data_IF_563702083397
#
_entry.id   IF_563702083397
#
_cell.length_a   1.000
_cell.length_b   1.000
_cell.length_c   1.000
_cell.angle_alpha   90.00
_cell.angle_beta   90.00
_cell.angle_gamma   90.00
#
_symmetry.space_group_name_H-M   'P 1'
#
loop_
_entity.id
_entity.type
_entity.pdbx_description
1 polymer ?
#
# COMPACT_ATOMS: atom_id res chain seq x y z
N UNK A 1 27.98 27.99 -1.81
CA UNK A 1 27.17 28.38 -1.30
C UNK A 1 26.03 27.22 -1.00
N UNK A 2 25.78 26.91 0.08
CA UNK A 2 24.62 25.66 0.76
C UNK A 2 24.29 24.71 -0.48
N UNK A 3 25.59 23.79 -0.19
CA UNK A 3 25.35 22.41 0.00
C UNK A 3 24.73 21.93 1.17
N UNK A 4 23.52 22.28 1.50
CA UNK A 4 23.31 21.34 2.61
C UNK A 4 22.71 20.33 2.53
N UNK A 5 23.66 20.10 3.22
CA UNK A 5 23.82 18.84 4.15
C UNK A 5 22.63 17.90 3.80
N UNK A 6 21.57 17.31 3.06
CA UNK A 6 20.20 16.79 3.06
C UNK A 6 20.51 15.85 3.68
N UNK A 7 20.45 15.74 4.84
CA UNK A 7 20.76 14.40 5.47
C UNK A 7 19.51 13.88 5.86
N UNK A 8 19.23 13.29 4.47
CA UNK A 8 17.63 12.72 4.77
C UNK A 8 18.11 11.34 5.42
N UNK A 9 17.43 11.14 6.27
CA UNK A 9 17.81 9.68 7.23
C UNK A 9 16.38 8.41 7.11
N UNK A 10 16.69 7.30 7.43
CA UNK A 10 15.72 6.32 7.52
C UNK A 10 14.25 6.71 8.27
N UNK A 11 14.73 6.92 9.59
CA UNK A 11 13.58 7.22 10.81
C UNK A 11 13.01 8.67 10.12
N UNK A 12 13.36 9.65 9.22
CA UNK A 12 12.68 10.46 8.89
C UNK A 12 11.66 9.96 7.55
N UNK A 13 11.91 8.98 6.79
CA UNK A 13 11.33 8.21 6.11
C UNK A 13 10.05 7.45 6.95
N UNK A 14 10.30 6.74 7.68
CA UNK A 14 9.33 6.08 8.35
C UNK A 14 8.42 7.16 9.12
N UNK A 15 8.99 8.53 9.69
CA UNK A 15 7.89 9.17 10.43
C UNK A 15 7.15 9.47 8.95
N UNK A 16 7.05 9.82 8.11
CA UNK A 16 6.86 10.59 7.27
C UNK A 16 5.65 9.67 6.61
N UNK A 17 6.09 7.98 6.38
CA UNK A 17 4.98 7.08 6.02
C UNK A 17 3.61 6.81 6.69
N UNK A 18 4.37 7.18 8.23
CA UNK A 18 3.67 6.89 9.17
C UNK A 18 2.40 7.95 9.82
N UNK A 19 3.12 9.30 9.19
CA UNK A 19 2.01 10.06 9.13
C UNK A 19 0.83 10.24 7.77
N UNK A 20 1.29 9.50 6.91
CA UNK A 20 0.47 9.26 5.65
C UNK A 20 1.05 10.32 4.38
N UNK A 21 2.30 10.79 4.87
CA UNK A 21 2.71 11.86 3.86
C UNK A 21 3.30 11.02 2.90
N UNK A 22 2.62 9.78 2.08
CA UNK A 22 3.56 8.83 1.02
C UNK A 22 4.43 9.43 -0.03
N UNK A 23 3.89 10.66 -0.71
CA UNK A 23 4.43 10.74 -1.74
C UNK A 23 5.88 11.69 -1.13
N UNK A 24 5.94 11.90 -0.21
CA UNK A 24 7.25 13.10 0.41
C UNK A 24 8.16 11.34 0.81
N UNK A 25 7.35 10.74 1.50
CA UNK A 25 8.32 9.30 2.03
C UNK A 25 8.65 8.78 1.03
N UNK A 26 8.34 8.82 -0.21
CA UNK A 26 8.72 8.15 -1.44
C UNK A 26 9.89 8.75 -2.31
N UNK A 27 9.56 10.39 -2.25
CA UNK A 27 10.79 11.31 -2.74
C UNK A 27 12.00 10.41 -1.98
N UNK A 28 11.57 10.98 -0.19
CA UNK A 28 12.86 10.44 0.55
C UNK A 28 13.47 9.27 0.60
N UNK A 29 12.57 8.33 0.38
CA UNK A 29 13.18 6.95 0.43
C UNK A 29 13.73 6.54 -1.48
N UNK A 30 13.16 7.85 -2.31
CA UNK A 30 14.74 7.24 -3.58
C UNK A 30 15.60 7.82 -3.41
N UNK A 31 15.73 8.84 -2.85
CA UNK A 31 17.36 9.68 -2.58
C UNK A 31 18.14 8.76 -1.72
N UNK A 32 17.49 8.01 -0.71
CA UNK A 32 18.11 6.96 0.47
C UNK A 32 18.32 5.66 -1.01
N UNK A 33 17.50 5.25 -1.92
CA UNK A 33 17.84 4.38 -2.62
C UNK A 33 18.73 4.39 -3.39
N UNK A 34 19.24 5.48 -4.26
CA UNK A 34 20.04 6.10 -5.08
C UNK A 34 21.43 5.57 -4.42
N UNK A 35 21.58 5.74 -2.75
CA UNK A 35 22.82 5.72 -2.44
C UNK A 35 23.11 4.43 -1.72
N UNK A 36 22.28 3.69 -1.79
CA UNK A 36 22.09 2.27 -1.28
C UNK A 36 22.95 1.04 -1.84
N UNK A 37 23.32 -0.03 -1.33
CA UNK A 37 23.69 -1.40 -2.18
C UNK A 37 23.18 -1.97 -1.53
N UNK A 38 22.94 -3.72 -2.71
CA UNK A 38 22.56 -5.06 -2.14
C UNK A 38 22.86 -5.20 -0.62
N UNK A 39 22.29 -5.71 0.03
CA UNK A 39 20.79 -5.89 -0.18
C UNK A 39 20.21 -4.79 0.90
N UNK A 40 20.28 -3.69 1.17
CA UNK A 40 20.36 -2.54 1.63
C UNK A 40 18.73 -2.10 0.53
N UNK A 41 19.81 -1.70 -0.42
CA UNK A 41 19.11 -1.23 -1.50
C UNK A 41 18.02 -1.96 -1.82
N UNK A 42 17.59 -3.12 -1.52
CA UNK A 42 16.17 -4.14 -2.32
C UNK A 42 15.25 -3.56 -0.95
N UNK A 43 15.62 -3.60 0.10
CA UNK A 43 14.74 -3.28 1.12
C UNK A 43 14.17 -2.02 1.12
N UNK A 44 14.60 -1.07 1.16
CA UNK A 44 14.71 0.32 0.34
C UNK A 44 13.40 0.48 -0.49
N UNK A 45 13.91 0.09 -1.51
CA UNK A 45 12.95 -0.09 -3.08
C UNK A 45 11.71 -0.41 -2.67
N UNK A 46 11.79 -2.25 -2.04
CA UNK A 46 10.28 -2.32 -1.44
C UNK A 46 9.56 -1.27 -0.75
N UNK A 47 10.27 -0.46 0.14
CA UNK A 47 9.21 0.04 1.25
C UNK A 47 9.24 1.35 0.21
N UNK A 48 9.75 1.76 -0.53
CA UNK A 48 9.61 3.17 -1.76
C UNK A 48 8.27 2.74 -2.67
N UNK A 49 8.43 1.77 -2.86
CA UNK A 49 6.81 1.05 -3.99
C UNK A 49 5.64 1.10 -3.30
N UNK A 50 5.92 0.69 -1.80
CA UNK A 50 4.70 0.66 -1.07
C UNK A 50 4.01 2.01 -0.70
N UNK A 51 5.06 3.21 -0.27
CA UNK A 51 4.66 4.45 -0.34
C UNK A 51 3.75 5.11 -1.18
N UNK A 52 4.32 4.85 -2.79
CA UNK A 52 3.72 5.21 -3.93
C UNK A 52 2.45 4.37 -4.20
N UNK A 53 2.43 3.21 -4.05
CA UNK A 53 1.28 2.61 -4.06
C UNK A 53 0.25 3.16 -3.12
N UNK A 54 0.52 3.42 -1.67
CA UNK A 54 -0.45 3.97 -0.91
C UNK A 54 -0.85 5.57 -1.57
N UNK A 55 0.21 6.05 -1.94
CA UNK A 55 -0.19 7.45 -2.60
C UNK A 55 -1.43 7.20 -3.64
N UNK A 56 -1.20 6.27 -4.35
CA UNK A 56 -1.81 6.20 -5.52
C UNK A 56 -3.45 5.60 -5.04
N UNK A 57 -3.52 5.23 -4.19
CA UNK A 57 -4.86 4.18 -3.72
C UNK A 57 -5.79 5.38 -3.01
N UNK A 58 -5.07 6.39 -2.46
CA UNK A 58 -5.74 6.99 -1.96
C UNK A 58 -6.22 8.29 -2.38
N UNK A 59 -5.36 8.70 -4.01
CA UNK A 59 -5.75 9.83 -5.19
C UNK A 59 -6.17 8.48 -6.39
N UNK A 60 -7.09 7.49 -5.78
CA UNK A 60 -8.31 6.86 -6.85
C UNK A 60 -7.40 6.12 -8.09
N UNK A 61 -6.48 6.02 -8.23
CA UNK A 61 -5.57 5.06 -8.76
C UNK A 61 -5.11 3.42 -8.68
N UNK A 62 -6.75 2.71 -8.85
CA UNK A 62 -6.79 1.68 -7.78
C UNK A 62 -5.51 0.60 -8.63
N UNK A 63 -5.06 0.90 -9.76
CA UNK A 63 -4.21 -0.18 -10.48
C UNK A 63 -2.62 0.07 -10.21
N UNK A 64 -2.58 1.34 -10.12
CA UNK A 64 -1.18 1.77 -9.74
C UNK A 64 -0.57 1.34 -8.00
N UNK A 65 -1.92 1.42 -7.52
CA UNK A 65 -2.08 1.03 -6.06
C UNK A 65 -1.49 -0.34 -6.47
N UNK A 66 -2.56 -1.31 -6.66
CA UNK A 66 -1.80 -2.61 -6.78
C UNK A 66 -0.73 -3.41 -7.78
N UNK A 67 -0.03 -2.47 -8.44
CA UNK A 67 1.09 -2.63 -9.31
C UNK A 67 2.56 -2.35 -8.04
N UNK A 68 2.43 -1.10 -7.50
CA UNK A 68 3.36 -0.52 -6.76
C UNK A 68 3.03 -1.40 -5.54
N UNK A 69 2.22 -1.54 -4.77
CA UNK A 69 2.11 -2.63 -3.75
C UNK A 69 2.32 -4.24 -3.69
N UNK A 70 2.33 -4.74 -4.71
CA UNK A 70 2.46 -6.05 -5.45
C UNK A 70 3.83 -6.13 -5.57
N UNK A 71 4.72 -5.33 -6.51
CA UNK A 71 6.13 -5.26 -6.72
C UNK A 71 7.09 -5.00 -5.67
N UNK A 72 6.36 -4.13 -4.52
CA UNK A 72 6.98 -3.64 -3.03
C UNK A 72 6.71 -4.91 -2.01
N UNK A 73 6.29 -5.67 -2.38
CA UNK A 73 5.74 -6.79 -1.68
C UNK A 73 6.54 -7.95 -1.94
N UNK A 74 6.81 -7.87 -3.01
CA UNK A 74 7.85 -8.70 -3.51
C UNK A 74 9.27 -8.48 -3.45
N UNK A 75 9.63 -7.25 -3.65
CA UNK A 75 11.09 -7.08 -2.79
C UNK A 75 11.19 -7.07 -1.58
N UNK A 76 9.88 -7.04 -0.58
CA UNK A 76 10.46 -7.56 0.74
C UNK A 76 10.08 -8.96 1.10
N UNK A 77 9.79 -9.62 0.27
CA UNK A 77 9.37 -11.34 0.33
C UNK A 77 10.77 -12.08 -0.27
N UNK A 78 11.84 -10.65 -0.84
CA UNK A 78 13.50 -11.56 -0.64
C UNK A 78 14.28 -11.44 0.01
N UNK A 79 13.89 -10.39 0.86
CA UNK A 79 14.39 -10.07 1.99
C UNK A 79 15.09 -11.16 3.19
N UNK A 80 13.56 -12.11 2.96
CA UNK A 80 13.33 -13.19 3.65
C UNK A 80 13.47 -13.57 5.34
N UNK A 81 12.73 -12.35 5.68
CA UNK A 81 13.12 -12.08 7.24
C UNK A 81 11.99 -13.12 7.84
N UNK A 82 12.54 -13.72 8.89
CA UNK A 82 11.09 -14.93 10.04
C UNK A 82 10.89 -14.18 11.01
N UNK A 83 10.95 -12.71 10.73
CA UNK A 83 10.24 -11.84 12.14
C UNK A 83 10.86 -10.34 12.24
N UNK A 84 10.15 -9.27 13.16
CA UNK A 84 11.00 -8.87 13.62
C UNK A 84 10.26 -7.49 12.73
N UNK A 85 10.47 -6.16 12.36
CA UNK A 85 9.59 -4.73 12.38
C UNK A 85 9.53 -4.77 10.73
N UNK A 86 10.35 -5.64 9.65
CA UNK A 86 10.01 -5.67 8.09
C UNK A 86 9.14 -6.86 7.79
N UNK A 87 9.39 -8.24 8.59
CA UNK A 87 8.54 -9.29 8.66
C UNK A 87 7.00 -8.55 8.92
N UNK A 88 6.73 -8.00 9.57
CA UNK A 88 5.48 -7.61 9.90
C UNK A 88 4.91 -6.41 9.56
N UNK A 89 5.50 -5.74 8.61
CA UNK A 89 5.33 -4.65 7.77
C UNK A 89 4.93 -5.52 6.21
N UNK A 90 5.54 -6.77 5.92
CA UNK A 90 5.07 -7.23 5.13
C UNK A 90 4.15 -8.23 4.75
N UNK A 91 3.62 -8.23 6.21
CA UNK A 91 2.53 -9.25 6.46
C UNK A 91 1.33 -8.27 6.41
N UNK A 92 1.48 -7.29 6.92
CA UNK A 92 0.62 -6.17 6.70
C UNK A 92 0.11 -5.18 5.22
N UNK A 93 1.07 -5.19 4.52
CA UNK A 93 1.22 -5.07 3.10
C UNK A 93 0.85 -6.10 2.08
N UNK A 94 1.16 -7.27 2.62
CA UNK A 94 0.37 -8.55 2.14
C UNK A 94 -1.36 -8.72 2.06
N UNK A 95 -1.48 -8.36 3.48
CA UNK A 95 -3.12 -8.21 4.01
C UNK A 95 -3.85 -7.13 3.35
N UNK A 96 -3.44 -5.72 2.95
CA UNK A 96 -3.67 -4.92 1.91
C UNK A 96 -3.73 -4.67 0.97
N UNK A 97 -3.07 -5.49 0.10
CA UNK A 97 -2.81 -6.14 -1.31
C UNK A 97 -3.79 -6.99 -1.87
N UNK A 98 -3.75 -7.92 -0.71
CA UNK A 98 -5.51 -9.06 -0.94
C UNK A 98 -6.70 -8.31 -0.63
N UNK A 99 -6.82 -7.58 0.27
CA UNK A 99 -7.97 -6.44 0.34
C UNK A 99 -8.33 -5.87 -0.45
N UNK A 100 -7.72 -5.03 -1.18
CA UNK A 100 -7.59 -4.24 -2.59
C UNK A 100 -8.29 -5.46 -3.70
N UNK A 101 -7.23 -6.42 -4.21
CA UNK A 101 -7.73 -7.14 -5.04
C UNK A 101 -9.27 -7.66 -4.83
N UNK A 102 -9.55 -8.21 -3.83
CA UNK A 102 -11.10 -8.98 -3.13
C UNK A 102 -12.34 -7.92 -3.58
N UNK A 103 -11.53 -6.85 -3.23
CA UNK A 103 -12.93 -5.81 -3.09
C UNK A 103 -12.81 -5.52 -4.08
N UNK A 104 -12.02 -5.17 -5.32
CA UNK A 104 -11.98 -5.07 -6.78
C UNK A 104 -12.85 -6.06 -7.22
N UNK A 105 -12.69 -7.63 -6.99
CA UNK A 105 -13.19 -8.43 -7.59
C UNK A 105 -14.56 -8.06 -7.44
N UNK A 106 -15.65 -7.92 -6.33
CA UNK A 106 -16.25 -8.55 -5.61
C UNK A 106 -17.19 -6.93 -6.13
N UNK A 107 -16.58 -6.18 -6.56
CA UNK A 107 -17.31 -4.78 -7.52
C UNK A 107 -17.51 -5.23 -8.94
N UNK A 108 -16.36 -5.53 -9.28
CA UNK A 108 -16.08 -6.14 -10.74
C UNK A 108 -17.38 -7.16 -11.11
N UNK A 109 -18.18 -8.14 -10.14
CA UNK A 109 -18.52 -8.98 -10.32
C UNK A 109 -20.47 -8.48 -9.77
N UNK A 110 -20.33 -7.33 -9.59
CA UNK A 110 -21.57 -6.53 -9.18
C UNK A 110 -21.82 -5.63 -10.17
N UNK A 111 -20.82 -5.79 -11.69
CA UNK A 111 -21.49 -5.26 -12.99
C UNK A 111 -22.26 -5.96 -14.09
N UNK A 112 -23.13 -5.43 -14.58
CA UNK A 112 -23.93 -5.76 -15.39
C UNK A 112 -23.04 -6.45 -16.72
N UNK A 113 -22.30 -5.79 -17.34
CA UNK A 113 -21.55 -6.60 -18.52
C UNK A 113 -20.66 -7.18 -18.86
N UNK A 114 -19.68 -7.87 -17.78
CA UNK A 114 -18.77 -8.83 -17.85
C UNK A 114 -18.59 -10.06 -16.82
N UNK A 115 -18.98 -11.09 -16.47
CA UNK A 115 -19.08 -12.05 -15.66
C UNK A 115 -17.56 -12.64 -15.99
N UNK A 116 -16.37 -12.17 -15.46
CA UNK A 116 -15.39 -12.87 -15.68
C UNK A 116 -14.82 -13.26 -14.89
N UNK A 117 -14.31 -14.77 -14.73
CA UNK A 117 -13.65 -15.31 -13.66
C UNK A 117 -12.46 -14.64 -13.08
N UNK A 118 -11.93 -14.39 -12.46
CA UNK A 118 -10.85 -13.38 -11.49
C UNK A 118 -10.06 -14.63 -10.79
N UNK A 119 -9.19 -15.19 -11.54
CA UNK A 119 -8.16 -16.24 -11.29
C UNK A 119 -6.83 -15.92 -10.41
N UNK A 120 -6.33 -14.79 -10.08
CA UNK A 120 -5.54 -13.70 -9.45
C UNK A 120 -3.82 -13.96 -10.75
N UNK A 121 -4.63 -14.28 -11.80
CA UNK A 121 -3.63 -14.16 -13.20
C UNK A 121 -3.36 -12.82 -13.68
N UNK A 122 -2.28 -12.80 -14.26
CA UNK A 122 -1.53 -11.29 -14.54
C UNK A 122 -3.04 -10.97 -15.60
N UNK A 123 -3.74 -11.10 -16.32
CA UNK A 123 -4.62 -10.94 -17.04
C UNK A 123 -5.69 -10.30 -16.43
N UNK A 124 -5.87 -10.61 -15.37
CA UNK A 124 -7.22 -10.46 -13.95
C UNK A 124 -6.22 -9.16 -13.52
N UNK A 125 -5.15 -8.97 -13.22
CA UNK A 125 -5.07 -7.40 -12.47
C UNK A 125 -4.98 -6.55 -13.81
N UNK A 126 -4.74 -6.71 -15.11
CA UNK A 126 -5.04 -6.33 -16.40
C UNK A 126 -6.13 -5.17 -16.64
N UNK A 127 -7.36 -6.46 -16.69
CA UNK A 127 -8.56 -6.13 -16.51
C UNK A 127 -9.53 -5.53 -15.15
N UNK A 128 -8.74 -5.52 -14.22
CA UNK A 128 -9.31 -4.77 -13.04
C UNK A 128 -9.03 -3.45 -13.30
N UNK A 129 -7.48 -3.01 -13.81
CA UNK A 129 -7.01 -1.98 -13.91
C UNK A 129 -7.79 -0.80 -14.54
N UNK A 130 -8.76 -0.86 -15.69
CA UNK A 130 -9.89 0.12 -15.94
C UNK A 130 -11.30 0.23 -15.12
N UNK A 131 -11.21 -0.58 -14.19
CA UNK A 131 -12.70 -0.80 -13.26
C UNK A 131 -12.53 0.09 -12.45
N UNK A 132 -13.92 1.03 -11.83
CA UNK A 132 -13.96 2.40 -11.33
C UNK A 132 -12.58 3.03 -10.80
N UNK A 133 -12.10 3.24 -12.02
CA UNK A 133 -10.63 4.23 -11.87
C UNK A 133 -11.32 5.38 -11.65
N UNK A 134 -11.00 6.30 -10.99
CA UNK A 134 -11.16 8.03 -10.38
C UNK A 134 -12.68 7.66 -9.43
N UNK A 135 -12.74 6.39 -9.06
CA UNK A 135 -13.98 6.23 -7.65
C UNK A 135 -13.35 6.57 -6.54
N UNK A 136 -14.30 6.84 -5.76
CA UNK A 136 -13.88 7.00 -4.27
C UNK A 136 -14.36 5.72 -3.36
N UNK A 137 -13.86 4.71 -3.45
CA UNK A 137 -13.80 3.43 -3.20
C UNK A 137 -13.23 3.00 -1.64
N UNK A 138 -12.35 3.76 -1.36
CA UNK A 138 -11.99 3.62 -0.36
C UNK A 138 -11.61 5.05 0.71
N UNK A 139 -11.87 5.00 2.23
CA UNK A 139 -11.81 6.04 3.17
C UNK A 139 -11.00 5.35 3.89
N UNK A 140 -10.49 6.27 4.83
CA UNK A 140 -10.05 5.82 6.47
C UNK A 140 -11.11 5.86 7.35
N UNK A 141 -10.98 5.00 8.66
CA UNK A 141 -11.54 4.81 9.56
C UNK A 141 -10.66 4.54 10.77
N UNK A 142 -10.94 5.42 11.90
CA UNK A 142 -10.36 5.25 13.34
C UNK A 142 -11.06 4.58 14.15
N UNK A 143 -10.75 3.99 15.31
CA UNK A 143 -11.54 3.01 16.18
C UNK A 143 -11.12 3.72 17.63
N UNK A 144 -11.54 3.41 18.58
CA UNK A 144 -11.68 3.86 19.53
C UNK A 144 -10.14 3.60 20.08
N UNK A 145 -9.48 3.03 19.85
CA UNK A 145 -7.71 2.28 20.12
C UNK A 145 -6.81 3.20 18.93
N UNK A 146 -7.10 4.23 18.26
CA UNK A 146 -6.26 4.87 17.70
C UNK A 146 -5.93 4.37 16.31
N UNK A 147 -6.44 2.94 15.99
CA UNK A 147 -6.00 2.24 14.72
C UNK A 147 -6.74 2.82 13.68
N UNK A 148 -6.49 2.89 12.93
CA UNK A 148 -6.64 3.41 11.42
C UNK A 148 -6.63 1.77 10.41
N UNK A 149 -7.93 1.77 9.92
CA UNK A 149 -8.29 1.19 8.70
C UNK A 149 -9.16 1.68 7.35
N UNK A 150 -8.02 0.81 6.43
CA UNK A 150 -8.63 1.11 5.13
C UNK A 150 -9.93 0.40 4.67
N UNK A 151 -11.39 1.19 4.80
CA UNK A 151 -12.51 0.88 4.74
C UNK A 151 -13.03 1.19 3.39
N UNK A 152 -14.08 -0.17 2.69
CA UNK A 152 -14.39 -0.22 1.22
C UNK A 152 -15.58 0.13 1.33
N UNK A 153 -15.57 1.54 0.46
CA UNK A 153 -17.56 1.81 0.33
C UNK A 153 -17.64 2.20 -0.69
N UNK A 154 -17.88 1.33 -1.36
CA UNK A 154 -18.83 2.01 -2.49
C UNK A 154 -19.78 2.85 -3.74
N UNK A 155 -19.45 3.94 -3.48
CA UNK A 155 -20.73 4.52 -3.64
C UNK A 155 -21.46 4.23 -4.50
N UNK A 156 -22.84 4.06 -4.06
CA UNK A 156 -23.95 3.44 -5.50
C UNK A 156 -24.05 4.98 -5.86
N UNK A 157 -24.43 4.63 -7.78
CA UNK A 157 -24.79 5.77 -8.07
C UNK A 157 -26.63 6.12 -7.91
N UNK A 158 -27.21 5.96 -6.91
CA UNK A 158 -28.55 5.85 -6.21
C UNK A 158 -28.21 6.60 -4.93
N UNK A 159 -27.76 7.13 -4.60
CA UNK A 159 -27.62 7.58 -3.21
C UNK A 159 -28.08 6.88 -2.22
N UNK A 160 -28.63 5.62 -2.10
CA UNK A 160 -28.94 4.66 -1.11
C UNK A 160 -28.14 3.40 -0.53
N UNK A 161 -27.73 4.09 0.91
CA UNK A 161 -26.86 3.79 1.12
C UNK A 161 -27.86 2.05 1.68
N UNK A 162 -27.04 0.98 1.17
CA UNK A 162 -27.52 -0.23 1.30
C UNK A 162 -27.82 -0.91 2.68
N UNK A 163 -28.55 -0.68 3.60
CA UNK A 163 -28.36 -0.99 4.92
C UNK A 163 -28.45 -2.43 4.99
N UNK A 164 -26.90 -3.04 4.52
CA UNK A 164 -26.46 -4.43 5.26
C UNK A 164 -26.10 -4.15 5.90
N UNK A 165 -26.73 -5.55 7.19
CA UNK A 165 -26.31 -5.18 8.41
C UNK A 165 -25.05 -5.86 8.70
N UNK A 166 -23.74 -6.18 7.61
CA UNK A 166 -22.55 -6.37 7.59
C UNK A 166 -21.47 -5.32 8.26
N UNK A 167 -20.82 -5.28 8.70
CA UNK A 167 -19.84 -3.92 9.05
C UNK A 167 -18.85 -3.99 7.34
N UNK A 168 -18.79 -2.66 6.74
CA UNK A 168 -18.06 -2.53 5.78
C UNK A 168 -16.82 -3.46 5.78
N UNK A 169 -16.07 -4.11 4.94
CA UNK A 169 -14.92 -5.01 4.85
C UNK A 169 -13.61 -3.67 4.40
N UNK A 170 -13.15 -4.02 5.74
CA UNK A 170 -11.70 -3.07 6.06
C UNK A 170 -10.37 -3.82 6.72
N UNK A 171 -9.62 -3.35 5.96
CA UNK A 171 -8.00 -3.74 6.73
C UNK A 171 -7.17 -2.69 7.01
N UNK A 172 -6.43 -3.15 8.01
CA UNK A 172 -5.87 -2.29 9.06
C UNK A 172 -4.65 -1.67 8.15
N UNK A 173 -4.60 0.06 8.24
CA UNK A 173 -3.42 0.50 7.64
C UNK A 173 -2.36 0.50 8.04
N UNK A 174 -1.28 0.09 7.43
CA UNK A 174 0.09 -0.72 8.12
C UNK A 174 0.77 0.14 8.78
N UNK A 175 1.80 0.25 9.00
CA UNK A 175 2.54 1.83 10.13
C UNK A 175 3.98 0.85 9.74
N UNK A 176 5.04 1.15 9.97
CA UNK A 176 6.37 0.98 9.72
C UNK A 176 7.14 0.89 10.99
N UNK A 177 6.88 0.05 11.93
CA UNK A 177 7.76 0.19 13.19
C UNK A 177 9.12 -0.32 12.80
N UNK A 178 10.24 0.47 11.76
CA UNK A 178 11.57 0.40 11.74
C UNK A 178 12.18 1.71 12.00
N UNK A 179 13.60 0.89 12.06
CA UNK A 179 14.31 2.72 12.62
C UNK A 179 15.82 2.36 11.71
N UNK A 180 16.20 2.95 11.82
CA UNK A 180 17.88 2.99 10.93
C UNK A 180 18.62 2.21 11.55
N UNK A 181 18.76 1.73 12.79
CA UNK A 181 19.58 0.67 13.62
C UNK A 181 19.24 -1.03 12.64
N UNK A 182 17.53 -1.52 12.87
CA UNK A 182 17.48 -2.35 12.05
C UNK A 182 17.68 -2.48 10.67
N UNK A 183 17.98 -1.34 9.55
CA UNK A 183 18.99 -1.18 8.19
C UNK A 183 20.06 -2.07 8.15
N UNK A 184 20.86 -2.34 9.18
CA UNK A 184 21.99 -2.57 9.48
C UNK A 184 22.27 -4.01 9.73
N UNK A 185 20.85 -4.69 9.79
CA UNK A 185 20.79 -5.98 10.06
C UNK A 185 20.44 -6.87 8.78
N UNK A 186 20.66 -5.81 7.76
CA UNK A 186 20.75 -6.39 6.14
C UNK A 186 22.46 -6.33 6.07
N UNK A 187 23.44 -5.79 6.52
CA UNK A 187 25.17 -5.42 6.17
C UNK A 187 25.71 -6.99 6.51
#
# INVERSE_FOLDING_TARGET
>A
SEEEDDNHSFDEAVSLFNQREYYKCHDLLEALWNKAEDPTRTLIHGILQCAVGFHHLFNQNHKGAMMELGEGLCKLRKMDFDSGPFYDFEQDISAVLNFIYNTQIELAACGDDLCVTMEQSERSYLLLGAYAAGQHLYHLEMDSDQVVYIVFCPQRPNGSTAHTSAPSPRVRLPILKAAEDHLLVCE
#
